data_IF_140010461021
#
_entry.id   IF_140010461021
#
_cell.length_a   1.000
_cell.length_b   1.000
_cell.length_c   1.000
_cell.angle_alpha   90.00
_cell.angle_beta   90.00
_cell.angle_gamma   90.00
#
_symmetry.space_group_name_H-M   'P 1'
#
loop_
_entity.id
_entity.type
_entity.pdbx_description
1 polymer ?
#
# COMPACT_ATOMS: atom_id res chain seq x y z
N UNK A 1 12.46 -11.60 -0.02
CA UNK A 1 11.31 -12.09 0.18
C UNK A 1 10.75 -11.65 1.71
N UNK A 2 11.02 -12.09 3.23
CA UNK A 2 10.14 -11.42 4.15
C UNK A 2 10.43 -9.81 4.24
N UNK A 3 11.38 -9.37 3.94
CA UNK A 3 11.75 -7.86 4.23
C UNK A 3 10.72 -7.25 2.87
N UNK A 4 10.69 -7.65 1.77
CA UNK A 4 10.07 -6.77 0.73
C UNK A 4 8.42 -6.88 1.29
N UNK A 5 7.83 -7.71 1.57
CA UNK A 5 6.67 -8.51 1.89
C UNK A 5 6.16 -7.51 3.36
N UNK A 6 7.10 -7.39 4.24
CA UNK A 6 7.29 -6.61 5.59
C UNK A 6 7.10 -4.78 5.13
N UNK A 7 8.14 -4.35 3.90
CA UNK A 7 7.84 -3.26 3.25
C UNK A 7 6.61 -2.37 2.70
N UNK A 8 6.72 -3.14 2.15
CA UNK A 8 4.78 -2.94 1.26
C UNK A 8 3.88 -3.29 1.96
N UNK A 9 3.65 -4.38 3.42
CA UNK A 9 2.73 -3.93 4.23
C UNK A 9 3.10 -2.84 5.18
N UNK A 10 4.29 -2.32 5.25
CA UNK A 10 3.92 -1.10 6.29
C UNK A 10 4.09 0.20 5.35
N UNK A 11 4.22 0.36 4.12
CA UNK A 11 4.03 1.46 3.40
C UNK A 11 2.84 1.12 2.95
N UNK A 12 1.92 0.62 2.64
CA UNK A 12 0.34 0.45 2.69
C UNK A 12 -0.17 1.16 3.85
N UNK A 13 -0.17 0.67 4.99
CA UNK A 13 -0.07 1.07 6.33
C UNK A 13 -0.30 3.14 6.69
N UNK A 14 1.15 3.23 6.43
CA UNK A 14 1.31 4.94 6.01
C UNK A 14 0.76 5.43 5.11
N UNK A 15 0.39 5.08 3.73
CA UNK A 15 -0.77 5.44 3.01
C UNK A 15 -2.21 5.77 3.34
N UNK A 16 -2.35 4.51 4.24
CA UNK A 16 -3.75 4.62 4.62
C UNK A 16 -3.91 5.76 5.59
N UNK A 17 -3.33 5.30 6.85
CA UNK A 17 -3.26 6.57 7.68
C UNK A 17 -2.89 7.69 7.00
N UNK A 18 -2.51 8.45 6.25
CA UNK A 18 -2.21 9.69 5.77
C UNK A 18 -3.67 10.45 4.70
N UNK A 19 -4.36 9.32 4.24
CA UNK A 19 -5.62 9.45 3.32
C UNK A 19 -6.04 9.95 3.90
N UNK A 20 -6.13 8.55 5.33
CA UNK A 20 -7.49 8.87 6.44
C UNK A 20 -6.95 10.36 7.21
N UNK A 21 -6.07 11.13 7.46
CA UNK A 21 -5.61 12.29 7.92
C UNK A 21 -5.96 13.36 6.68
N UNK A 22 -5.82 13.50 5.73
CA UNK A 22 -6.00 13.98 4.67
C UNK A 22 -7.48 14.31 4.43
N UNK A 23 -8.66 13.35 4.40
CA UNK A 23 -9.87 12.93 4.64
C UNK A 23 -10.38 14.07 5.76
N UNK A 24 -9.66 13.75 6.60
CA UNK A 24 -10.44 14.28 8.32
C UNK A 24 -9.98 15.80 8.13
N UNK A 25 -8.80 16.44 7.85
CA UNK A 25 -8.43 17.46 7.63
C UNK A 25 -9.50 18.45 6.54
N UNK A 26 -10.17 17.24 5.26
CA UNK A 26 -10.86 17.91 4.46
C UNK A 26 -12.64 18.02 4.90
N UNK A 27 -12.73 17.63 6.07
CA UNK A 27 -14.15 18.09 6.95
C UNK A 27 -14.89 16.74 6.94
N UNK A 28 -14.09 15.58 6.80
CA UNK A 28 -14.67 14.06 6.63
C UNK A 28 -14.67 13.45 7.59
N UNK A 29 -15.90 12.69 8.34
CA UNK A 29 -16.16 12.65 9.78
C UNK A 29 -14.83 11.30 9.78
N UNK A 30 -14.11 11.30 11.34
CA UNK A 30 -13.15 10.21 11.08
C UNK A 30 -13.57 8.91 10.58
N UNK A 31 -15.01 8.60 10.93
CA UNK A 31 -15.43 6.88 11.05
C UNK A 31 -15.56 6.74 9.04
N UNK A 32 -16.13 7.92 8.43
CA UNK A 32 -16.24 7.56 6.87
C UNK A 32 -14.79 7.44 6.31
N UNK A 33 -13.93 9.11 7.23
CA UNK A 33 -12.35 9.03 7.03
C UNK A 33 -11.65 7.51 6.90
N UNK A 34 -11.76 6.85 7.67
CA UNK A 34 -11.60 5.49 7.94
C UNK A 34 -11.91 4.19 6.82
N UNK A 35 -12.78 4.60 6.98
CA UNK A 35 -13.92 3.43 5.35
C UNK A 35 -13.42 3.78 4.36
N UNK A 36 -13.20 5.14 3.93
CA UNK A 36 -12.63 5.08 2.39
C UNK A 36 -11.09 5.28 2.17
N UNK A 37 -10.61 5.52 3.38
CA UNK A 37 -8.84 5.30 3.27
C UNK A 37 -8.84 4.16 3.50
N UNK A 38 -9.48 3.00 4.18
CA UNK A 38 -9.31 1.64 3.78
C UNK A 38 -9.46 0.63 2.72
N UNK A 39 -11.20 1.28 1.98
CA UNK A 39 -11.13 1.04 0.62
C UNK A 39 -10.11 1.23 -0.28
N UNK A 40 -9.55 2.51 -0.43
CA UNK A 40 -8.43 3.15 -1.21
C UNK A 40 -7.37 2.08 -1.29
N UNK A 41 -6.80 1.76 0.12
CA UNK A 41 -6.17 1.48 0.27
C UNK A 41 -5.79 -0.25 -0.19
N UNK A 42 -7.00 -0.74 0.11
CA UNK A 42 -7.32 -2.55 -0.51
C UNK A 42 -7.02 -2.46 -2.21
N UNK A 43 -7.53 -1.28 -2.95
CA UNK A 43 -7.59 -1.00 -4.22
C UNK A 43 -6.47 -0.75 -4.95
N UNK A 44 -5.77 -0.36 -4.12
CA UNK A 44 -4.04 -0.11 -4.39
C UNK A 44 -3.49 -1.11 -4.00
N UNK A 45 -3.75 -2.09 -3.27
CA UNK A 45 -3.14 -3.70 -2.68
C UNK A 45 -3.08 -4.58 -3.94
N UNK A 46 -4.44 -4.80 -4.05
CA UNK A 46 -4.99 -5.44 -5.41
C UNK A 46 -4.03 -5.42 -6.65
N UNK A 47 -4.25 -4.27 -7.12
CA UNK A 47 -2.91 -3.70 -7.97
C UNK A 47 -1.56 -3.91 -7.80
N UNK A 48 -1.32 -3.59 -6.56
CA UNK A 48 0.44 -3.85 -6.59
C UNK A 48 0.40 -5.87 -6.49
N UNK A 49 -0.41 -6.53 -5.84
CA UNK A 49 -0.35 -7.92 -6.08
C UNK A 49 -0.50 -8.50 -7.28
N UNK A 50 -1.48 -7.82 -8.22
CA UNK A 50 -1.27 -8.29 -9.56
C UNK A 50 -0.32 -7.82 -10.41
N UNK A 51 0.26 -6.49 -10.51
CA UNK A 51 1.19 -6.29 -10.81
C UNK A 51 2.87 -7.18 -10.31
N UNK A 52 3.05 -7.66 -8.87
CA UNK A 52 3.75 -8.02 -8.49
C UNK A 52 3.63 -10.18 -8.22
N UNK A 53 2.41 -10.39 -8.72
CA UNK A 53 2.64 -11.72 -8.44
C UNK A 53 1.78 -12.32 -9.54
N UNK A 54 1.43 -11.57 -11.12
CA UNK A 54 0.89 -11.62 -12.15
C UNK A 54 2.16 -12.13 -12.86
N UNK A 55 2.38 -13.84 -13.05
CA UNK A 55 2.74 -14.79 -14.31
C UNK A 55 4.45 -14.88 -13.81
N UNK A 56 4.85 -14.40 -12.20
CA UNK A 56 6.26 -14.17 -11.94
C UNK A 56 6.66 -15.19 -10.69
N UNK A 57 7.98 -15.80 -11.19
CA UNK A 57 8.52 -16.78 -10.11
C UNK A 57 8.51 -16.39 -8.60
N UNK A 58 8.99 -17.48 -8.39
CA UNK A 58 9.76 -16.58 -6.46
C UNK A 58 10.46 -15.60 -6.24
N UNK A 59 11.48 -15.32 -7.28
CA UNK A 59 12.96 -14.88 -7.13
C UNK A 59 12.15 -13.44 -7.48
N UNK A 60 11.59 -13.15 -9.05
CA UNK A 60 10.89 -12.06 -9.85
C UNK A 60 9.78 -11.53 -8.87
N UNK A 61 8.99 -12.11 -7.72
CA UNK A 61 8.88 -11.72 -6.63
C UNK A 61 9.16 -11.29 -5.77
N UNK A 62 9.63 -11.68 -5.48
CA UNK A 62 11.05 -10.97 -4.38
C UNK A 62 11.48 -9.99 -5.00
N UNK A 63 12.12 -9.75 -6.10
CA UNK A 63 12.32 -8.60 -6.70
C UNK A 63 11.84 -7.48 -6.92
N UNK A 64 10.06 -8.01 -6.81
CA UNK A 64 10.04 -6.45 -7.57
C UNK A 64 8.92 -6.16 -6.46
N UNK A 65 8.93 -7.07 -4.96
CA UNK A 65 8.70 -6.56 -3.94
C UNK A 65 9.25 -5.61 -3.49
N UNK A 66 10.47 -6.18 -3.54
CA UNK A 66 11.69 -5.33 -2.67
C UNK A 66 12.20 -3.84 -3.51
N UNK A 67 11.72 -3.33 -4.81
CA UNK A 67 11.71 -2.51 -5.45
C UNK A 67 10.61 -1.42 -5.14
N UNK A 68 9.20 -2.05 -5.24
CA UNK A 68 8.20 -1.26 -4.70
C UNK A 68 7.74 -0.82 -2.84
N UNK A 69 8.42 -1.59 -2.22
CA UNK A 69 9.13 -1.03 -0.88
C UNK A 69 10.25 0.15 -1.18
N UNK A 70 11.09 0.39 -1.74
CA UNK A 70 12.26 1.23 -2.23
C UNK A 70 11.54 2.65 -2.75
N UNK A 71 10.71 2.64 -3.57
CA UNK A 71 9.93 3.54 -4.67
C UNK A 71 9.23 3.95 -2.89
N UNK A 72 8.26 3.62 -2.31
CA UNK A 72 7.48 4.46 -2.01
C UNK A 72 7.79 5.16 -0.15
N UNK A 73 9.20 4.47 0.01
CA UNK A 73 9.99 5.35 1.25
C UNK A 73 10.11 6.86 0.43
N UNK A 74 10.19 7.34 -0.69
CA UNK A 74 10.87 8.44 -1.55
C UNK A 74 10.02 9.67 -1.81
N UNK A 75 8.74 9.64 -1.37
CA UNK A 75 8.20 10.77 -1.80
C UNK A 75 7.06 11.44 -0.51
#
# INVERSE_FOLDING_TARGET
MKKGVTEVANSALDIKDKLCADMIDAGVSPKEALIASTVATKARMDDIINEVMGNKNAAEITHSLSQLGARTTLN
#
